data_IF_110315154787
#
_entry.id   IF_110315154787
#
_cell.length_a   1.000
_cell.length_b   1.000
_cell.length_c   1.000
_cell.angle_alpha   90.00
_cell.angle_beta   90.00
_cell.angle_gamma   90.00
#
_symmetry.space_group_name_H-M   'P 1'
#
loop_
_entity.id
_entity.type
_entity.pdbx_description
1 polymer ?
#
# COMPACT_ATOMS: atom_id res chain seq x y z
N UNK A 1 20.41 47.99 47.29
CA UNK A 1 21.55 48.41 46.24
C UNK A 1 21.52 47.23 45.44
N UNK A 2 21.08 46.87 44.37
CA UNK A 2 21.20 45.59 43.65
C UNK A 2 21.78 46.03 42.27
N UNK A 3 23.35 45.45 42.12
CA UNK A 3 24.33 45.03 41.16
C UNK A 3 25.06 43.90 41.27
N UNK A 4 25.34 43.04 40.51
CA UNK A 4 25.41 42.58 38.96
C UNK A 4 25.77 41.75 38.82
N UNK A 5 25.75 41.32 37.22
CA UNK A 5 26.48 40.40 36.44
C UNK A 5 25.93 39.04 36.55
N UNK A 6 25.27 38.29 35.52
CA UNK A 6 26.20 37.96 33.82
C UNK A 6 27.04 36.77 33.86
N UNK A 7 26.83 35.81 33.21
CA UNK A 7 27.31 35.10 32.88
C UNK A 7 28.02 33.43 33.39
N UNK A 8 28.00 32.08 32.73
CA UNK A 8 28.17 31.88 31.36
C UNK A 8 27.73 30.20 31.45
N UNK A 9 27.37 29.93 30.41
CA UNK A 9 26.85 28.46 30.04
C UNK A 9 28.11 27.41 29.88
N UNK A 10 28.09 26.49 29.86
CA UNK A 10 28.82 25.10 28.84
C UNK A 10 28.59 24.23 29.24
N UNK A 11 27.90 23.49 28.56
CA UNK A 11 27.70 22.29 27.87
C UNK A 11 27.85 21.38 26.30
N UNK A 12 28.62 20.69 25.90
CA UNK A 12 28.68 20.65 24.69
C UNK A 12 28.08 19.38 24.07
N UNK A 13 26.96 18.87 23.55
CA UNK A 13 26.23 18.28 23.02
C UNK A 13 26.64 17.49 21.42
N UNK A 14 27.63 16.88 21.39
CA UNK A 14 28.42 16.71 19.95
C UNK A 14 27.79 15.99 19.56
N UNK A 15 26.63 15.66 18.57
CA UNK A 15 26.25 15.58 17.42
C UNK A 15 26.91 15.54 16.58
N UNK A 16 27.30 14.41 15.70
CA UNK A 16 28.00 13.88 14.54
C UNK A 16 27.06 13.69 13.39
N UNK A 17 26.91 14.47 11.96
CA UNK A 17 26.26 14.14 10.63
C UNK A 17 26.13 12.84 10.31
N UNK A 18 25.18 13.23 9.33
CA UNK A 18 24.56 11.89 8.01
C UNK A 18 25.43 11.50 7.45
N UNK A 19 25.19 10.34 6.76
CA UNK A 19 25.57 10.19 5.19
C UNK A 19 24.47 9.56 4.65
N UNK A 20 24.01 10.16 4.05
CA UNK A 20 23.36 9.75 2.08
C UNK A 20 23.91 8.69 1.62
N UNK A 21 23.24 7.34 1.22
CA UNK A 21 23.27 6.79 0.17
C UNK A 21 21.37 6.55 -0.43
N UNK A 22 21.93 6.92 -1.62
CA UNK A 22 21.25 6.84 -2.87
C UNK A 22 21.17 5.89 -3.68
N UNK A 23 20.56 4.67 -3.85
CA UNK A 23 20.68 3.92 -5.25
C UNK A 23 19.36 3.99 -5.92
N UNK A 24 19.12 5.00 -6.71
CA UNK A 24 17.93 4.42 -7.94
C UNK A 24 18.83 2.75 -9.02
N UNK A 25 17.91 2.81 -9.80
CA UNK A 25 17.68 1.63 -11.10
C UNK A 25 16.62 0.56 -10.65
N UNK A 26 15.55 0.67 -11.34
CA UNK A 26 15.05 0.59 -12.45
C UNK A 26 15.22 -0.82 -13.50
N UNK A 27 14.13 -1.91 -13.11
CA UNK A 27 13.82 -3.09 -14.67
C UNK A 27 12.33 -2.94 -14.64
N UNK A 28 12.33 -2.08 -15.59
CA UNK A 28 10.94 -2.50 -16.77
C UNK A 28 11.77 -3.53 -17.96
N UNK A 29 10.53 -4.59 -17.54
CA UNK A 29 10.91 -5.69 -18.28
C UNK A 29 9.63 -5.57 -19.72
N UNK A 30 9.90 -5.02 -20.08
CA UNK A 30 9.26 -5.03 -21.60
C UNK A 30 9.80 -6.25 -22.17
N UNK A 31 8.75 -7.40 -22.23
CA UNK A 31 8.89 -8.93 -22.92
C UNK A 31 7.99 -8.33 -24.27
N UNK A 32 9.34 -8.03 -25.45
CA UNK A 32 9.35 -8.17 -27.22
C UNK A 32 8.31 -9.03 -27.57
N UNK A 33 7.41 -8.65 -28.01
CA UNK A 33 6.61 -10.00 -28.82
C UNK A 33 7.50 -10.31 -30.12
N UNK A 34 8.19 -11.28 -30.39
CA UNK A 34 9.35 -11.97 -31.17
C UNK A 34 7.95 -12.90 -32.24
N UNK A 35 7.02 -12.41 -33.20
CA UNK A 35 6.61 -13.08 -34.42
C UNK A 35 7.53 -13.96 -35.30
N UNK A 36 7.08 -15.30 -35.32
CA UNK A 36 8.42 -15.99 -36.37
C UNK A 36 7.20 -16.77 -37.09
N UNK A 37 6.95 -15.92 -38.42
CA UNK A 37 6.35 -16.76 -39.46
C UNK A 37 7.12 -17.33 -39.80
N UNK A 38 7.46 -18.49 -40.21
CA UNK A 38 7.92 -19.63 -40.60
C UNK A 38 6.85 -20.71 -41.75
N UNK A 39 6.73 -20.68 -42.60
CA UNK A 39 5.84 -21.13 -43.58
C UNK A 39 7.74 -22.05 -44.69
N UNK A 40 7.34 -23.18 -44.55
CA UNK A 40 8.38 -24.18 -45.95
C UNK A 40 7.47 -25.33 -46.66
N UNK A 41 7.04 -25.55 -47.54
CA UNK A 41 6.10 -26.46 -48.05
C UNK A 41 7.04 -27.39 -48.27
N UNK A 42 6.04 -28.97 -48.55
CA UNK A 42 6.41 -29.93 -50.05
C UNK A 42 6.34 -31.29 -49.48
N UNK A 43 4.78 -31.56 -50.45
CA UNK A 43 4.80 -33.29 -49.90
C UNK A 43 5.64 -34.44 -49.85
N UNK A 44 5.42 -35.36 -49.89
CA UNK A 44 5.46 -36.73 -50.45
C UNK A 44 5.00 -38.24 -49.64
N UNK A 45 4.60 -38.90 -49.97
CA UNK A 45 4.79 -40.16 -50.10
C UNK A 45 3.15 -41.23 -48.26
N UNK A 46 2.74 -41.81 -49.55
CA UNK A 46 1.56 -42.63 -48.51
C UNK A 46 2.53 -43.83 -47.44
N UNK A 47 1.69 -44.00 -46.47
CA UNK A 47 1.77 -45.41 -45.90
C UNK A 47 0.51 -45.52 -44.87
N UNK A 48 -0.20 -46.65 -45.19
CA UNK A 48 -1.21 -47.74 -44.92
C UNK A 48 -1.80 -47.47 -43.05
N UNK A 49 -2.89 -47.81 -43.19
CA UNK A 49 -3.33 -48.59 -41.62
C UNK A 49 -3.21 -47.78 -40.24
N UNK A 50 -4.67 -47.58 -39.63
CA UNK A 50 -4.92 -46.90 -38.75
C UNK A 50 -5.14 -45.61 -38.38
N UNK A 51 -6.17 -45.04 -37.54
CA UNK A 51 -6.18 -43.94 -36.80
C UNK A 51 -5.34 -43.85 -35.52
N UNK A 52 -4.26 -42.77 -35.66
CA UNK A 52 -3.60 -43.04 -34.32
C UNK A 52 -4.16 -42.78 -33.04
N UNK A 53 -5.15 -43.74 -32.50
CA UNK A 53 -6.07 -43.20 -31.07
C UNK A 53 -4.71 -42.42 -29.91
N UNK A 54 -3.55 -42.65 -30.23
CA UNK A 54 -2.42 -42.47 -29.11
C UNK A 54 -2.22 -40.79 -29.73
N UNK A 55 -2.50 -40.02 -31.05
CA UNK A 55 -2.19 -38.20 -31.12
C UNK A 55 -3.07 -38.16 -30.62
N UNK A 56 -4.68 -37.95 -30.56
CA UNK A 56 -5.69 -37.53 -30.11
C UNK A 56 -6.00 -37.71 -28.89
N UNK A 57 -5.49 -38.81 -28.06
CA UNK A 57 -5.14 -38.77 -26.76
C UNK A 57 -4.25 -37.52 -25.80
N UNK A 58 -2.59 -37.43 -26.55
CA UNK A 58 -1.83 -36.83 -26.47
C UNK A 58 -2.18 -35.81 -26.24
N UNK A 59 -2.89 -34.95 -27.32
CA UNK A 59 -3.69 -33.63 -27.87
C UNK A 59 -4.65 -33.50 -26.33
N UNK A 60 -5.69 -34.28 -26.22
CA UNK A 60 -6.42 -34.03 -25.26
C UNK A 60 -5.65 -34.02 -23.37
N UNK A 61 -4.87 -34.90 -23.19
CA UNK A 61 -3.40 -34.84 -22.10
C UNK A 61 -3.35 -33.36 -22.17
N UNK A 62 -2.59 -32.72 -23.33
CA UNK A 62 -1.31 -31.48 -23.27
C UNK A 62 -2.49 -30.23 -23.50
N UNK A 63 -4.06 -30.61 -23.78
CA UNK A 63 -4.74 -29.24 -23.57
C UNK A 63 -5.47 -29.75 -22.27
N UNK A 64 -5.65 -30.82 -21.77
CA UNK A 64 -6.02 -30.57 -19.63
C UNK A 64 -4.88 -30.09 -19.10
N UNK A 65 -3.60 -30.60 -19.72
CA UNK A 65 -2.06 -30.10 -18.54
C UNK A 65 -1.86 -28.52 -18.68
N UNK A 66 -2.42 -27.90 -20.02
CA UNK A 66 -2.59 -26.31 -20.05
C UNK A 66 -3.63 -25.44 -19.51
N UNK A 67 -4.88 -26.41 -18.80
CA UNK A 67 -6.19 -25.85 -18.74
C UNK A 67 -5.37 -25.89 -17.15
N UNK A 68 -5.16 -26.99 -16.69
CA UNK A 68 -4.54 -27.04 -15.05
C UNK A 68 -3.70 -25.82 -14.87
N UNK A 69 -2.67 -25.43 -15.51
CA UNK A 69 -2.12 -24.50 -15.38
C UNK A 69 -2.38 -23.31 -15.53
N UNK A 70 -3.72 -23.39 -16.68
CA UNK A 70 -3.98 -21.56 -16.75
C UNK A 70 -5.08 -20.94 -15.17
N UNK A 71 -5.47 -22.51 -14.61
CA UNK A 71 -6.36 -22.31 -13.52
C UNK A 71 -5.66 -21.74 -12.34
N UNK A 72 -4.33 -22.66 -12.27
CA UNK A 72 -3.08 -22.00 -11.38
C UNK A 72 -2.87 -20.74 -11.22
N UNK A 73 -2.65 -20.11 -12.64
CA UNK A 73 -2.31 -18.87 -12.69
C UNK A 73 -3.10 -18.02 -12.06
N UNK A 74 -4.10 -18.72 -12.50
CA UNK A 74 -5.34 -17.63 -12.20
C UNK A 74 -5.95 -17.54 -11.05
N UNK A 75 -5.86 -18.96 -10.41
CA UNK A 75 -5.72 -18.81 -8.59
C UNK A 75 -4.40 -17.83 -8.25
N UNK A 76 -3.24 -17.27 -8.44
CA UNK A 76 -2.21 -17.07 -7.61
C UNK A 76 -2.28 -15.46 -8.20
N UNK A 77 -2.82 -15.54 -9.69
CA UNK A 77 -3.18 -13.81 -9.67
C UNK A 77 -4.63 -13.30 -8.69
N UNK A 78 -5.44 -13.95 -8.61
CA UNK A 78 -6.36 -13.53 -7.71
C UNK A 78 -5.93 -13.46 -6.54
N UNK A 79 -5.01 -14.10 -5.66
CA UNK A 79 -4.50 -13.96 -4.45
C UNK A 79 -3.43 -13.14 -4.33
N UNK A 80 -2.85 -12.47 -5.67
CA UNK A 80 -1.88 -11.19 -5.65
C UNK A 80 -2.93 -10.16 -5.68
N UNK A 81 -3.46 -10.49 -6.53
CA UNK A 81 -4.51 -9.04 -6.67
C UNK A 81 -5.56 -8.48 -5.07
N UNK A 82 -5.76 -9.61 -4.34
CA UNK A 82 -6.16 -9.60 -2.84
C UNK A 82 -5.47 -8.83 -2.03
N UNK A 83 -3.97 -9.27 -2.01
CA UNK A 83 -2.92 -8.63 -1.20
C UNK A 83 -2.56 -7.17 -1.99
N UNK A 84 -2.61 -7.15 -2.99
CA UNK A 84 -2.43 -5.87 -3.29
C UNK A 84 -3.60 -4.51 -3.37
N UNK A 85 -5.04 -5.07 -3.04
CA UNK A 85 -6.10 -4.60 -2.69
C UNK A 85 -6.23 -3.78 -1.45
N UNK A 86 -5.65 -4.92 -0.80
CA UNK A 86 -5.45 -4.72 0.81
C UNK A 86 -4.17 -3.61 1.11
N UNK A 87 -2.89 -3.75 0.67
CA UNK A 87 -1.83 -2.64 0.91
C UNK A 87 -2.12 -1.68 0.46
N UNK A 88 -2.76 -1.33 -0.79
CA UNK A 88 -3.68 0.12 -1.15
C UNK A 88 -4.37 0.58 -0.12
N UNK A 89 -5.44 -0.51 0.28
CA UNK A 89 -6.20 0.36 1.16
C UNK A 89 -6.06 0.46 2.55
N UNK A 90 -4.93 -0.03 3.21
CA UNK A 90 -3.55 0.29 3.97
C UNK A 90 -2.82 1.08 4.19
N UNK A 91 -2.67 1.84 3.03
CA UNK A 91 -1.79 2.78 2.74
C UNK A 91 -2.87 4.18 2.72
N UNK A 92 -3.62 3.64 2.04
CA UNK A 92 -4.93 5.15 2.03
C UNK A 92 -5.65 5.48 3.07
N UNK A 93 -5.51 4.60 4.18
CA UNK A 93 -5.86 4.53 5.24
C UNK A 93 -5.01 5.02 6.42
N UNK A 94 -3.95 5.08 6.08
CA UNK A 94 -2.59 5.60 6.87
C UNK A 94 -2.28 7.03 6.25
N UNK A 95 -2.29 7.42 4.93
CA UNK A 95 -2.56 8.87 3.95
C UNK A 95 -3.26 10.11 4.96
N UNK A 96 -4.36 8.99 4.61
CA UNK A 96 -5.84 10.01 6.18
C UNK A 96 -5.69 10.12 7.49
N UNK A 97 -4.80 8.97 7.80
CA UNK A 97 -4.77 9.63 9.35
C UNK A 97 -2.93 10.81 9.33
N UNK A 98 -2.08 10.51 8.65
CA UNK A 98 -1.54 11.41 8.56
C UNK A 98 -1.68 12.70 8.49
N UNK A 99 -2.64 13.11 7.42
CA UNK A 99 -3.36 14.28 7.06
C UNK A 99 -3.66 15.14 7.88
N UNK A 100 -4.34 14.29 8.85
CA UNK A 100 -5.05 14.62 10.17
C UNK A 100 -3.55 15.55 11.29
N UNK A 101 -3.15 14.62 11.02
CA UNK A 101 -1.91 14.94 12.51
C UNK A 101 -1.27 15.78 11.97
N UNK A 102 -1.29 16.18 10.13
CA UNK A 102 -0.33 17.10 9.96
C UNK A 102 -1.08 18.60 9.56
N UNK A 103 -2.47 18.59 9.38
CA UNK A 103 -3.03 19.42 9.33
C UNK A 103 -3.15 20.20 10.65
N UNK A 104 -3.48 19.20 11.72
CA UNK A 104 -3.58 19.40 13.56
C UNK A 104 -2.16 20.56 13.77
N UNK A 105 -1.28 19.79 13.41
CA UNK A 105 -0.26 20.27 13.99
C UNK A 105 0.58 21.53 13.26
N UNK A 106 0.00 21.91 11.98
CA UNK A 106 1.08 23.00 11.38
C UNK A 106 0.05 24.08 11.37
N UNK A 107 -1.31 23.97 11.78
CA UNK A 107 -1.93 25.33 11.45
C UNK A 107 -1.56 26.43 12.02
N UNK A 108 -0.80 26.51 12.56
CA UNK A 108 -0.49 27.89 13.41
C UNK A 108 0.83 28.74 12.45
N UNK A 109 1.64 28.05 11.97
CA UNK A 109 2.36 28.55 11.29
C UNK A 109 2.11 28.52 9.75
N UNK A 110 1.27 27.75 9.36
CA UNK A 110 0.98 27.63 8.04
C UNK A 110 1.31 26.23 7.05
N UNK A 111 1.01 25.55 6.11
CA UNK A 111 0.97 24.37 5.72
C UNK A 111 0.53 24.05 4.45
N UNK A 112 1.05 23.47 3.10
CA UNK A 112 0.99 23.39 2.31
C UNK A 112 -0.23 23.29 1.50
N UNK A 113 -1.66 23.24 2.30
CA UNK A 113 -2.39 23.77 1.54
C UNK A 113 -3.40 24.64 1.82
N UNK A 114 -2.93 26.07 2.51
CA UNK A 114 -3.18 27.29 2.41
C UNK A 114 -1.92 28.14 2.48
N UNK A 115 -0.73 27.71 2.43
CA UNK A 115 0.17 28.89 2.47
C UNK A 115 1.34 28.78 4.16
N UNK A 116 2.25 29.13 3.47
CA UNK A 116 3.29 29.71 4.76
C UNK A 116 3.43 31.04 4.79
N UNK A 117 2.48 31.77 5.10
CA UNK A 117 2.50 32.98 4.81
C UNK A 117 2.87 34.01 6.82
N UNK A 118 1.85 32.63 7.86
CA UNK A 118 2.39 33.25 9.12
C UNK A 118 4.11 32.69 9.22
N UNK A 119 4.26 31.78 8.62
CA UNK A 119 5.81 31.44 8.87
C UNK A 119 6.79 32.46 8.09
N UNK A 120 6.22 33.12 7.02
CA UNK A 120 6.98 34.31 6.69
C UNK A 120 7.32 35.85 7.01
N UNK A 121 5.81 35.94 7.76
CA UNK A 121 5.73 37.11 8.34
C UNK A 121 5.76 36.90 10.12
N UNK A 122 6.03 36.16 10.47
CA UNK A 122 6.59 35.88 12.10
C UNK A 122 5.39 36.07 12.75
N UNK A 123 3.92 36.31 12.15
CA UNK A 123 2.78 35.78 12.87
C UNK A 123 2.29 34.63 12.89
N UNK A 124 1.92 34.05 13.89
CA UNK A 124 1.25 33.07 14.10
C UNK A 124 -0.48 33.26 13.49
N UNK A 125 -0.94 32.38 13.02
CA UNK A 125 -2.44 32.98 12.86
C UNK A 125 -3.20 32.55 13.94
N UNK A 126 -3.99 33.28 14.66
CA UNK A 126 -4.36 32.69 15.99
C UNK A 126 -5.59 31.98 16.11
N UNK A 127 -6.34 32.27 15.05
CA UNK A 127 -7.51 30.97 14.92
C UNK A 127 -7.23 29.77 14.78
N UNK A 128 -7.77 28.88 16.12
CA UNK A 128 -8.05 27.46 15.64
C UNK A 128 -8.98 27.25 14.70
N UNK A 129 -8.35 26.84 13.66
CA UNK A 129 -9.58 26.61 12.30
C UNK A 129 -9.39 24.93 12.46
N UNK A 130 -11.19 25.05 12.39
CA UNK A 130 -11.27 23.16 12.11
C UNK A 130 -11.25 22.77 10.74
N UNK A 131 -10.42 21.95 10.57
CA UNK A 131 -10.33 20.98 9.58
C UNK A 131 -11.01 19.99 9.29
N UNK A 132 -11.42 20.67 7.69
CA UNK A 132 -12.46 20.50 6.46
C UNK A 132 -12.03 19.53 5.97
N UNK A 133 -12.95 18.80 5.11
CA UNK A 133 -12.61 17.19 4.81
C UNK A 133 -12.01 17.59 3.07
N UNK A 134 -11.93 18.78 2.73
CA UNK A 134 -12.12 19.45 1.30
C UNK A 134 -10.52 20.12 1.55
N UNK A 135 -9.72 19.86 2.96
CA UNK A 135 -8.11 20.24 2.89
C UNK A 135 -7.75 18.72 2.60
N UNK A 136 -8.13 17.69 2.40
CA UNK A 136 -7.63 16.43 2.85
C UNK A 136 -7.11 15.98 1.08
N UNK A 137 -6.09 16.93 0.62
CA UNK A 137 -5.75 17.30 -0.64
C UNK A 137 -5.16 15.27 -1.12
N UNK A 138 -4.31 15.14 0.07
CA UNK A 138 -3.72 13.69 -0.54
C UNK A 138 -5.02 12.65 -0.65
N UNK A 139 -5.56 12.29 0.43
CA UNK A 139 -6.73 11.24 0.43
C UNK A 139 -7.84 11.75 -0.71
N UNK A 140 -7.61 13.08 -1.28
CA UNK A 140 -8.63 13.13 -2.56
C UNK A 140 -7.94 12.74 -3.81
N UNK A 141 -6.68 12.56 -3.46
CA UNK A 141 -5.90 12.17 -4.82
C UNK A 141 -6.49 10.64 -5.09
N UNK A 142 -7.10 10.24 -4.43
CA UNK A 142 -7.29 9.08 -4.90
C UNK A 142 -8.43 8.48 -5.01
N UNK A 143 -9.25 8.00 -6.06
CA UNK A 143 -10.87 7.45 -6.02
C UNK A 143 -11.49 6.71 -4.76
N UNK A 144 -10.20 6.15 -4.39
CA UNK A 144 -10.84 4.60 -3.62
C UNK A 144 -10.59 4.74 -1.63
N UNK A 145 -9.95 6.29 -1.36
CA UNK A 145 -9.81 6.48 -0.34
C UNK A 145 -10.68 5.79 0.79
N UNK A 146 -12.17 6.47 0.20
CA UNK A 146 -13.32 6.21 1.20
C UNK A 146 -13.58 4.32 1.39
N UNK A 147 -13.81 3.80 0.31
CA UNK A 147 -14.00 2.49 0.20
C UNK A 147 -12.64 1.92 1.35
N UNK A 148 -10.92 2.44 1.54
CA UNK A 148 -10.29 1.97 1.87
C UNK A 148 -10.46 2.30 4.04
N UNK A 149 -11.22 3.52 3.85
CA UNK A 149 -11.84 4.21 5.26
C UNK A 149 -12.50 2.61 5.57
N UNK A 150 -13.24 2.38 5.08
CA UNK A 150 -14.69 1.79 5.11
C UNK A 150 -14.07 0.41 5.62
N UNK A 151 -13.26 -0.10 4.96
CA UNK A 151 -12.52 -1.35 5.04
C UNK A 151 -11.71 -1.19 6.48
N UNK A 152 -10.74 -0.37 6.72
CA UNK A 152 -10.10 -0.19 8.00
C UNK A 152 -11.15 -0.03 9.12
N UNK A 153 -12.56 0.89 8.63
CA UNK A 153 -13.65 0.85 10.17
C UNK A 153 -14.06 -0.60 10.39
N UNK A 154 -14.11 -1.60 9.37
CA UNK A 154 -14.64 -2.79 9.91
C UNK A 154 -13.93 -3.41 10.24
N UNK A 155 -12.05 -3.54 10.09
CA UNK A 155 -11.43 -4.30 10.86
C UNK A 155 -11.09 -3.96 12.16
N UNK A 156 -11.05 -2.82 12.51
CA UNK A 156 -10.92 -1.93 13.74
C UNK A 156 -12.48 -2.02 14.61
N UNK A 157 -13.20 -2.36 13.77
CA UNK A 157 -14.86 -2.56 14.52
C UNK A 157 -14.94 -4.45 15.43
N UNK A 158 -14.18 -5.62 14.17
CA UNK A 158 -13.54 -6.84 14.60
C UNK A 158 -12.83 -6.87 16.02
N UNK A 159 -11.54 -5.69 15.76
CA UNK A 159 -10.94 -6.27 16.83
C UNK A 159 -11.51 -5.57 18.29
N UNK A 160 -12.37 -4.84 17.83
CA UNK A 160 -12.71 -4.33 19.09
C UNK A 160 -13.90 -5.49 19.95
N UNK A 161 -14.74 -6.15 19.32
CA UNK A 161 -15.62 -6.81 19.09
C UNK A 161 -14.78 -8.31 19.84
N UNK A 162 -13.88 -8.27 19.05
CA UNK A 162 -13.17 -9.45 19.78
C UNK A 162 -12.30 -9.47 20.66
N UNK A 163 -11.61 -8.53 21.27
CA UNK A 163 -11.03 -7.53 22.36
C UNK A 163 -12.36 -7.79 23.94
N UNK A 164 -13.48 -7.40 23.75
CA UNK A 164 -14.66 -7.56 24.12
C UNK A 164 -14.98 -8.68 24.50
N UNK A 165 -15.32 -9.72 23.37
CA UNK A 165 -15.55 -11.27 23.74
C UNK A 165 -14.24 -11.60 24.71
N UNK A 166 -12.97 -11.34 24.36
CA UNK A 166 -11.68 -11.97 25.37
C UNK A 166 -12.27 -11.22 26.99
N UNK A 167 -12.24 -10.06 27.37
CA UNK A 167 -12.76 -9.87 28.15
C UNK A 167 -13.76 -10.34 28.85
N UNK A 168 -14.69 -11.13 28.26
CA UNK A 168 -15.92 -11.34 28.67
C UNK A 168 -15.93 -12.99 28.66
N UNK A 169 -15.01 -14.08 28.15
CA UNK A 169 -14.31 -15.22 28.61
C UNK A 169 -13.48 -14.97 30.04
N UNK A 170 -12.37 -13.86 30.31
CA UNK A 170 -11.63 -13.93 30.89
C UNK A 170 -12.45 -13.17 32.40
N UNK A 171 -13.84 -12.68 32.35
CA UNK A 171 -14.48 -11.96 33.20
C UNK A 171 -15.36 -13.23 33.69
N UNK A 172 -15.88 -14.21 32.76
CA UNK A 172 -16.48 -15.35 33.26
C UNK A 172 -16.12 -16.95 33.92
N UNK A 173 -14.48 -16.69 33.58
CA UNK A 173 -13.41 -17.43 34.54
C UNK A 173 -13.55 -17.24 36.02
N UNK A 174 -13.14 -16.17 35.81
CA UNK A 174 -12.93 -15.46 37.40
C UNK A 174 -14.31 -15.41 38.14
N UNK A 175 -15.64 -16.13 37.46
CA UNK A 175 -16.89 -15.75 38.25
C UNK A 175 -17.16 -17.28 38.69
N UNK A 176 -16.03 -17.95 38.85
CA UNK A 176 -16.67 -19.64 39.26
C UNK A 176 -15.16 -20.09 40.08
N UNK A 177 -14.09 -19.28 40.44
CA UNK A 177 -13.60 -19.49 41.70
C UNK A 177 -13.42 -18.97 43.13
#
# INVERSE_FOLDING_TARGET
MSSSSAEAESEPTNRKEASDKQAALSSSSASSVDNKENGNATASTANADGPPASSAAAIDQATMDHLTEAEKILSDLVHKKKQLDKQLAGVEASIYALEESYLTDTQQYGNVVRGFDGYLHGRPDKKKYKINDADRLFSHSSVTFQHALEIKAREEGYMQEEEEMFHRRKKSRYLYE
#
